data_IF_599395162482
#
_entry.id   IF_599395162482
#
_cell.length_a   1.000
_cell.length_b   1.000
_cell.length_c   1.000
_cell.angle_alpha   90.00
_cell.angle_beta   90.00
_cell.angle_gamma   90.00
#
_symmetry.space_group_name_H-M   'P 1'
#
loop_
_entity.id
_entity.type
_entity.pdbx_description
1 polymer ?
#
# COMPACT_ATOMS: atom_id res chain seq x y z
N UNK A 1 39.99 -58.56 -10.09
CA UNK A 1 40.40 -57.68 -11.05
C UNK A 1 38.97 -56.93 -11.93
N UNK A 2 38.52 -56.51 -11.40
CA UNK A 2 36.75 -55.81 -12.52
C UNK A 2 37.18 -55.79 -13.29
N UNK A 3 36.76 -56.17 -14.21
CA UNK A 3 36.25 -55.40 -16.20
C UNK A 3 35.44 -55.12 -15.93
N UNK A 4 34.23 -54.94 -15.44
CA UNK A 4 33.17 -54.18 -15.57
C UNK A 4 32.92 -52.85 -15.62
N UNK A 5 33.88 -52.03 -14.51
CA UNK A 5 34.33 -50.36 -14.98
C UNK A 5 34.36 -49.84 -16.38
N UNK A 6 35.83 -50.24 -16.84
CA UNK A 6 36.26 -49.94 -18.44
C UNK A 6 34.84 -49.37 -19.44
N UNK A 7 34.49 -50.83 -19.57
CA UNK A 7 33.11 -50.28 -20.95
C UNK A 7 32.52 -49.39 -20.11
N UNK A 8 32.18 -48.78 -18.96
CA UNK A 8 31.21 -48.05 -18.79
C UNK A 8 32.02 -46.51 -19.47
N UNK A 9 33.05 -46.51 -18.97
CA UNK A 9 33.82 -45.38 -18.75
C UNK A 9 34.00 -44.87 -20.33
N UNK A 10 34.46 -46.24 -21.03
CA UNK A 10 34.55 -46.05 -22.89
C UNK A 10 33.09 -45.94 -23.61
N UNK A 11 32.24 -46.32 -22.79
CA UNK A 11 30.76 -46.06 -23.45
C UNK A 11 30.46 -44.45 -23.59
N UNK A 12 30.41 -43.75 -22.23
CA UNK A 12 30.29 -42.26 -21.77
C UNK A 12 31.60 -41.96 -22.85
N UNK A 13 32.41 -42.15 -22.85
CA UNK A 13 33.48 -40.85 -24.02
C UNK A 13 33.33 -41.46 -25.43
N UNK A 14 32.68 -42.61 -25.69
CA UNK A 14 32.22 -42.49 -27.31
C UNK A 14 30.95 -41.65 -27.40
N UNK A 15 30.12 -41.65 -26.31
CA UNK A 15 29.05 -41.12 -26.35
C UNK A 15 29.41 -39.35 -26.66
N UNK A 16 30.30 -38.67 -25.52
CA UNK A 16 30.79 -37.37 -25.72
C UNK A 16 31.23 -37.38 -26.90
N UNK A 17 32.42 -37.96 -27.40
CA UNK A 17 33.07 -37.89 -28.81
C UNK A 17 31.41 -38.09 -29.62
N UNK A 18 30.60 -38.25 -29.85
CA UNK A 18 30.12 -38.54 -31.35
C UNK A 18 28.94 -37.24 -30.45
N UNK A 19 28.52 -36.85 -29.78
CA UNK A 19 27.72 -35.49 -29.40
C UNK A 19 29.21 -34.47 -30.22
N UNK A 20 30.02 -34.47 -29.88
CA UNK A 20 31.00 -33.09 -30.45
C UNK A 20 30.87 -33.17 -31.62
N UNK A 21 31.26 -34.36 -32.17
CA UNK A 21 31.43 -34.41 -33.56
C UNK A 21 30.13 -34.43 -34.37
N UNK A 22 28.38 -34.47 -33.78
CA UNK A 22 26.76 -34.01 -34.14
C UNK A 22 27.19 -32.10 -34.18
N UNK A 23 27.96 -32.19 -32.85
CA UNK A 23 27.93 -30.57 -32.60
C UNK A 23 28.72 -29.14 -33.79
N UNK A 24 30.14 -30.46 -34.21
CA UNK A 24 30.87 -29.89 -35.45
C UNK A 24 30.48 -29.96 -36.74
N UNK A 25 30.07 -30.96 -37.14
CA UNK A 25 29.33 -31.23 -38.50
C UNK A 25 27.76 -30.38 -38.55
N UNK A 26 27.05 -30.33 -37.89
CA UNK A 26 26.26 -29.32 -38.30
C UNK A 26 25.93 -28.33 -37.28
N UNK A 27 26.97 -27.38 -37.71
CA UNK A 27 27.32 -26.07 -37.22
C UNK A 27 25.98 -25.02 -37.56
N UNK A 28 24.75 -25.43 -38.42
CA UNK A 28 24.01 -24.93 -38.69
C UNK A 28 22.67 -24.63 -37.34
N UNK A 29 22.96 -25.79 -36.82
CA UNK A 29 22.04 -26.06 -35.58
C UNK A 29 22.14 -25.46 -34.20
N UNK A 30 23.33 -24.87 -34.25
CA UNK A 30 23.48 -23.66 -33.55
C UNK A 30 23.32 -22.67 -33.53
N UNK A 31 23.72 -22.04 -34.98
CA UNK A 31 23.28 -20.44 -35.17
C UNK A 31 21.68 -20.37 -35.27
N UNK A 32 20.87 -19.52 -33.96
CA UNK A 32 19.81 -18.98 -34.49
C UNK A 32 19.72 -18.21 -35.51
N UNK A 33 19.30 -18.67 -36.58
CA UNK A 33 18.86 -17.60 -37.48
C UNK A 33 18.44 -16.64 -37.15
N UNK A 34 19.04 -15.40 -36.45
CA UNK A 34 18.08 -14.17 -36.25
C UNK A 34 17.07 -13.69 -37.47
N UNK A 35 16.16 -13.56 -37.09
CA UNK A 35 15.32 -12.96 -38.48
C UNK A 35 15.96 -11.68 -38.42
N UNK A 36 15.93 -11.08 -39.67
CA UNK A 36 16.25 -9.57 -40.41
C UNK A 36 15.55 -8.68 -39.49
N UNK A 37 14.77 -8.73 -38.91
CA UNK A 37 13.81 -7.83 -37.59
C UNK A 37 14.72 -7.61 -36.70
N UNK A 38 15.51 -8.52 -36.51
CA UNK A 38 16.55 -7.82 -34.95
C UNK A 38 17.60 -7.22 -35.55
N UNK A 39 17.95 -7.38 -36.68
CA UNK A 39 19.03 -6.52 -37.31
C UNK A 39 18.27 -4.76 -37.24
N UNK A 40 17.15 -5.20 -38.17
CA UNK A 40 16.16 -3.57 -38.14
C UNK A 40 15.86 -2.38 -36.77
N UNK A 41 15.94 -3.96 -35.50
CA UNK A 41 15.36 -3.48 -34.58
C UNK A 41 17.18 -2.92 -33.93
N UNK A 42 18.24 -3.95 -34.14
CA UNK A 42 19.43 -3.20 -33.51
C UNK A 42 19.65 -1.89 -34.09
N UNK A 43 19.52 -2.14 -35.47
CA UNK A 43 19.61 -0.22 -35.88
C UNK A 43 18.82 0.65 -35.81
N UNK A 44 17.61 0.30 -35.28
CA UNK A 44 16.73 1.27 -34.81
C UNK A 44 16.87 1.65 -32.88
N UNK A 45 17.92 0.56 -32.68
CA UNK A 45 18.21 0.72 -31.03
C UNK A 45 19.79 1.08 -31.10
N UNK A 46 20.22 1.11 -32.01
CA UNK A 46 21.61 2.11 -32.11
C UNK A 46 21.40 3.47 -32.64
N UNK A 47 20.38 4.07 -33.14
CA UNK A 47 19.99 5.18 -33.38
C UNK A 47 19.44 6.21 -32.34
N UNK A 48 19.00 5.54 -31.53
CA UNK A 48 18.37 6.08 -29.93
C UNK A 48 19.96 6.14 -29.20
N UNK A 49 20.90 6.94 -29.32
CA UNK A 49 21.73 7.57 -28.39
C UNK A 49 20.86 8.62 -27.95
N UNK A 50 20.08 8.71 -27.17
CA UNK A 50 19.15 9.95 -26.42
C UNK A 50 20.30 10.67 -25.89
N UNK A 51 21.43 11.42 -26.37
CA UNK A 51 21.89 12.74 -25.61
C UNK A 51 21.22 12.96 -23.93
N UNK A 52 22.09 13.21 -23.66
CA UNK A 52 21.57 13.19 -22.37
C UNK A 52 21.23 14.89 -22.66
N UNK A 53 20.02 14.65 -22.77
CA UNK A 53 18.80 15.82 -22.29
C UNK A 53 19.84 16.31 -20.69
N UNK A 54 20.26 17.50 -20.70
CA UNK A 54 20.26 18.42 -19.70
C UNK A 54 19.18 18.18 -19.06
N UNK A 55 19.02 17.03 -17.83
CA UNK A 55 17.86 17.08 -16.88
C UNK A 55 18.37 18.21 -16.11
N UNK A 56 17.45 18.79 -15.95
CA UNK A 56 17.77 20.26 -15.16
C UNK A 56 18.08 19.76 -13.45
N UNK A 57 19.10 20.58 -12.67
CA UNK A 57 20.07 19.97 -11.39
C UNK A 57 18.69 20.30 -10.55
N UNK A 58 17.64 19.17 -10.60
CA UNK A 58 16.55 18.72 -9.57
C UNK A 58 16.76 19.06 -8.27
N UNK A 59 17.07 19.74 -7.43
CA UNK A 59 17.20 19.42 -6.40
C UNK A 59 15.67 19.11 -4.97
N UNK A 60 16.05 17.83 -4.78
CA UNK A 60 15.03 17.15 -3.98
C UNK A 60 15.48 17.16 -2.36
N UNK A 61 14.06 17.39 -1.46
CA UNK A 61 14.81 17.40 -0.19
C UNK A 61 13.40 16.75 0.17
N UNK A 62 13.83 15.70 0.85
CA UNK A 62 12.48 14.43 1.34
C UNK A 62 12.90 15.02 3.08
N UNK A 63 11.98 15.05 4.10
CA UNK A 63 11.96 14.70 5.03
C UNK A 63 10.69 14.59 5.77
N UNK A 64 10.56 14.66 7.19
CA UNK A 64 8.94 14.74 7.72
C UNK A 64 8.80 15.79 8.91
N UNK A 65 7.89 16.20 8.99
CA UNK A 65 7.31 17.40 9.72
C UNK A 65 7.60 16.55 11.62
N UNK A 66 8.25 17.74 12.42
CA UNK A 66 8.61 17.11 13.32
C UNK A 66 7.49 17.74 14.60
N UNK A 67 7.24 17.18 15.71
CA UNK A 67 6.35 17.45 16.80
C UNK A 67 6.32 19.02 17.04
N UNK A 68 7.44 19.78 16.97
CA UNK A 68 7.75 20.96 17.50
C UNK A 68 7.82 21.90 16.43
N UNK A 69 7.95 21.66 15.30
CA UNK A 69 8.04 22.44 14.45
C UNK A 69 6.82 23.02 13.19
N UNK A 70 6.77 24.47 13.05
CA UNK A 70 6.27 24.88 12.40
C UNK A 70 6.16 24.74 10.82
N UNK A 71 4.99 25.01 10.32
CA UNK A 71 5.52 24.55 8.21
C UNK A 71 6.52 26.20 8.28
N UNK A 72 6.07 26.91 8.55
CA UNK A 72 6.73 27.86 8.24
C UNK A 72 8.23 27.73 8.68
N UNK A 73 8.89 27.25 9.61
CA UNK A 73 10.26 26.71 10.49
C UNK A 73 10.54 25.80 9.18
N UNK A 74 9.95 24.73 8.56
CA UNK A 74 10.00 23.89 7.82
C UNK A 74 10.45 24.30 6.57
N UNK A 75 9.47 25.37 5.73
CA UNK A 75 9.58 26.12 4.72
C UNK A 75 11.19 27.16 4.37
N UNK A 76 11.64 27.70 5.74
CA UNK A 76 12.68 28.44 6.05
C UNK A 76 13.78 27.40 5.78
N UNK A 77 13.79 26.65 6.62
CA UNK A 77 15.20 25.64 6.49
C UNK A 77 15.19 24.80 5.27
N UNK A 78 14.76 24.90 4.14
CA UNK A 78 14.04 24.35 2.76
C UNK A 78 14.49 25.81 1.87
N UNK A 79 15.23 26.45 1.96
CA UNK A 79 15.30 27.83 0.85
C UNK A 79 14.08 28.66 0.64
N UNK A 80 13.04 28.41 0.74
CA UNK A 80 12.01 30.07 1.10
C UNK A 80 12.12 31.16 1.45
N UNK A 81 11.75 32.23 1.23
CA UNK A 81 11.71 33.46 2.17
C UNK A 81 10.42 33.71 3.10
N UNK A 82 10.58 33.97 3.90
CA UNK A 82 9.32 34.40 4.91
C UNK A 82 8.36 34.56 3.86
N UNK A 83 8.03 35.45 2.96
CA UNK A 83 7.31 36.01 2.00
C UNK A 83 6.87 34.92 1.27
N UNK A 84 7.22 33.82 0.58
CA UNK A 84 6.92 32.88 0.29
C UNK A 84 6.41 31.84 0.79
N UNK A 85 7.18 31.06 1.89
CA UNK A 85 6.40 30.72 2.70
C UNK A 85 5.01 30.91 3.72
N UNK A 86 4.84 32.14 3.57
CA UNK A 86 3.65 32.73 4.01
C UNK A 86 2.51 32.80 2.93
N UNK A 87 2.91 33.14 1.55
CA UNK A 87 2.15 32.89 0.48
C UNK A 87 1.47 31.64 0.17
N UNK A 88 2.73 30.60 0.31
CA UNK A 88 2.44 29.32 0.06
C UNK A 88 1.37 28.86 0.79
N UNK A 89 1.14 28.92 2.40
CA UNK A 89 0.23 29.08 3.24
C UNK A 89 -0.98 29.10 3.12
N UNK A 90 -0.76 30.73 2.38
CA UNK A 90 -2.24 31.98 2.34
C UNK A 90 -2.49 30.36 1.36
N UNK A 91 -2.16 30.94 0.28
CA UNK A 91 -2.87 30.68 -1.09
C UNK A 91 -3.50 29.17 -1.46
N UNK A 92 -2.82 28.00 -0.36
CA UNK A 92 -3.35 26.95 -0.52
C UNK A 92 -4.23 26.26 0.55
N UNK A 93 -4.71 27.73 1.50
CA UNK A 93 -5.65 27.20 2.71
C UNK A 93 -6.61 26.56 1.65
N UNK A 94 -7.23 26.80 1.16
CA UNK A 94 -8.71 26.34 0.90
C UNK A 94 -8.83 25.06 0.37
N UNK A 95 -7.78 24.23 -0.37
CA UNK A 95 -7.50 23.22 -0.39
C UNK A 95 -6.98 22.40 0.74
N UNK A 96 -6.25 22.66 1.41
CA UNK A 96 -6.14 22.08 2.56
C UNK A 96 -4.73 22.97 3.88
N UNK A 97 -5.27 23.35 4.59
CA UNK A 97 -4.58 24.03 5.81
C UNK A 97 -3.30 23.71 6.34
N UNK A 98 -1.97 23.76 5.17
CA UNK A 98 -0.97 23.48 5.79
C UNK A 98 -0.59 23.67 7.29
N UNK A 99 -1.13 24.77 8.14
CA UNK A 99 -0.92 24.63 9.59
C UNK A 99 -1.48 23.27 10.23
N UNK A 100 -2.19 22.82 9.55
CA UNK A 100 -2.66 21.28 10.26
C UNK A 100 -1.65 20.21 10.02
N UNK A 101 -0.71 20.69 8.99
CA UNK A 101 0.13 19.02 8.75
C UNK A 101 0.82 18.60 10.12
N UNK A 102 0.83 17.07 10.27
CA UNK A 102 0.50 16.16 11.45
C UNK A 102 1.98 15.77 11.50
N UNK A 103 2.68 15.92 12.62
CA UNK A 103 3.68 15.22 12.96
C UNK A 103 4.11 14.02 12.44
N UNK A 104 5.51 13.11 11.96
CA UNK A 104 5.48 12.21 11.17
C UNK A 104 5.48 11.77 9.84
N UNK A 105 4.52 12.84 9.39
CA UNK A 105 3.94 12.77 7.89
C UNK A 105 5.07 13.37 7.24
N UNK A 106 5.61 12.59 5.66
CA UNK A 106 6.46 12.80 5.12
C UNK A 106 6.02 14.37 4.18
N UNK A 107 7.10 15.02 3.38
CA UNK A 107 6.82 15.61 2.70
C UNK A 107 8.16 15.76 1.61
N UNK A 108 7.99 16.17 0.44
CA UNK A 108 8.96 16.03 -0.78
C UNK A 108 8.66 17.49 -1.33
N UNK A 109 10.10 18.43 -0.87
CA UNK A 109 10.55 19.62 -2.05
C UNK A 109 11.51 19.36 -3.29
N UNK A 110 10.82 19.82 -4.47
CA UNK A 110 11.77 19.37 -4.96
C UNK A 110 11.81 21.38 -5.86
N UNK A 111 13.14 21.55 -6.15
CA UNK A 111 13.72 23.05 -6.99
C UNK A 111 14.74 22.45 -8.45
N UNK A 112 14.01 22.99 -9.56
CA UNK A 112 14.72 22.75 -10.62
C UNK A 112 15.24 24.57 -10.92
N UNK A 113 16.94 24.46 -11.37
CA UNK A 113 17.56 25.62 -11.52
C UNK A 113 17.25 26.57 -10.94
N UNK A 114 17.63 25.98 -8.54
CA UNK A 114 17.04 27.22 -7.78
C UNK A 114 15.98 28.11 -7.68
N UNK A 115 14.71 27.72 -8.81
CA UNK A 115 13.18 27.90 -8.45
C UNK A 115 12.48 26.88 -8.01
N UNK A 116 11.47 27.00 -7.33
CA UNK A 116 10.55 25.94 -6.48
C UNK A 116 9.81 25.38 -7.37
N UNK A 117 9.56 24.09 -7.54
CA UNK A 117 8.76 23.14 -8.74
C UNK A 117 8.14 22.71 -8.16
N UNK A 118 7.93 21.63 -6.75
CA UNK A 118 6.50 21.19 -6.09
C UNK A 118 7.04 21.08 -4.71
N UNK A 119 5.69 20.81 -3.95
CA UNK A 119 5.85 20.70 -2.85
C UNK A 119 4.79 19.43 -2.73
N UNK A 120 4.92 17.73 -2.64
CA UNK A 120 4.57 16.84 -2.01
C UNK A 120 4.42 17.06 -0.38
N UNK A 121 3.24 16.37 0.06
CA UNK A 121 2.90 16.30 1.22
C UNK A 121 1.75 15.07 1.49
N UNK A 122 2.29 13.57 2.28
CA UNK A 122 1.63 12.75 2.67
C UNK A 122 0.85 13.17 3.64
N UNK A 123 -0.66 13.84 3.37
CA UNK A 123 -1.69 13.40 4.03
C UNK A 123 -1.78 12.48 5.03
N UNK A 124 -2.17 11.49 4.72
CA UNK A 124 -2.34 10.26 5.03
C UNK A 124 -1.82 8.97 4.00
N UNK A 125 -1.95 7.88 4.60
CA UNK A 125 -2.03 6.23 3.87
C UNK A 125 -2.52 6.71 2.29
N UNK A 126 -4.03 7.41 2.52
CA UNK A 126 -4.84 7.68 1.17
C UNK A 126 -5.12 8.83 0.67
N UNK A 127 -4.15 10.01 0.85
CA UNK A 127 -4.42 11.00 0.12
C UNK A 127 -2.79 11.72 0.53
N UNK A 128 -2.64 12.78 -0.66
CA UNK A 128 -1.17 13.51 -0.54
C UNK A 128 -1.66 14.94 -0.80
N UNK A 129 -0.74 15.67 -0.67
CA UNK A 129 -1.28 17.25 -1.28
C UNK A 129 -0.36 17.48 -2.14
N UNK A 130 -0.46 17.91 -3.59
CA UNK A 130 0.35 18.58 -4.15
C UNK A 130 0.43 19.89 -4.37
N UNK A 131 1.33 21.08 -4.46
CA UNK A 131 1.79 22.17 -4.41
C UNK A 131 2.72 22.66 -5.67
N UNK A 132 2.22 23.32 -6.94
CA UNK A 132 3.39 23.79 -7.39
C UNK A 132 2.88 25.57 -7.36
N UNK A 133 4.10 25.81 -8.52
CA UNK A 133 3.97 27.07 -9.05
C UNK A 133 3.53 27.26 -10.42
N UNK A 134 2.02 27.68 -10.44
CA UNK A 134 1.64 28.08 -11.63
C UNK A 134 0.92 29.50 -12.50
N UNK A 135 1.23 30.22 -13.29
CA UNK A 135 1.06 31.48 -13.71
C UNK A 135 1.20 32.46 -12.06
N UNK A 136 3.08 32.20 -11.53
CA UNK A 136 3.04 32.87 -10.58
C UNK A 136 2.60 32.57 -9.41
N UNK A 137 1.65 31.91 -9.12
CA UNK A 137 0.65 31.61 -7.65
C UNK A 137 0.24 30.05 -7.15
N UNK A 138 1.15 29.99 -5.89
CA UNK A 138 0.83 28.36 -5.65
C UNK A 138 -0.84 27.64 -5.88
N UNK A 139 -0.62 26.93 -6.57
CA UNK A 139 -1.62 25.83 -7.07
C UNK A 139 -1.76 24.38 -6.05
N UNK A 140 -2.75 24.30 -5.07
CA UNK A 140 -2.86 23.46 -4.44
C UNK A 140 -3.83 22.03 -4.75
N UNK A 141 -3.71 20.66 -5.19
CA UNK A 141 -3.98 19.73 -5.30
C UNK A 141 -4.02 18.74 -4.35
N UNK A 142 -5.37 18.00 -3.76
CA UNK A 142 -5.40 16.93 -3.18
C UNK A 142 -5.89 15.56 -4.08
N UNK A 143 -4.72 14.61 -3.80
CA UNK A 143 -4.62 13.46 -4.75
C UNK A 143 -5.26 12.16 -3.87
N UNK A 144 -6.27 11.38 -4.14
CA UNK A 144 -6.28 9.90 -3.58
C UNK A 144 -5.18 8.71 -4.64
N UNK A 145 -4.86 8.09 -3.03
CA UNK A 145 -4.05 6.59 -3.91
C UNK A 145 -5.35 6.23 -4.77
N UNK A 146 -4.79 5.34 -5.51
CA UNK A 146 -5.20 4.11 -5.97
C UNK A 146 -4.27 2.90 -5.20
N UNK A 147 -5.80 1.91 -5.04
CA UNK A 147 -5.37 0.62 -4.57
C UNK A 147 -5.64 -0.46 -5.04
N UNK A 148 -5.00 -1.73 -5.16
CA UNK A 148 -5.15 -2.53 -5.44
C UNK A 148 -5.95 -3.08 -4.45
N UNK A 149 -7.18 -3.29 -4.32
CA UNK A 149 -7.82 -4.14 -2.91
C UNK A 149 -8.41 -5.61 -3.20
N UNK A 150 -7.39 -6.23 -2.29
CA UNK A 150 -7.71 -7.87 -2.07
C UNK A 150 -8.82 -8.31 -1.13
N UNK A 151 -9.18 -9.03 -1.11
CA UNK A 151 -10.61 -9.65 -0.14
C UNK A 151 -9.63 -11.07 0.36
N UNK A 152 -9.45 -11.02 1.69
CA UNK A 152 -8.78 -12.21 2.58
C UNK A 152 -9.95 -12.30 3.41
N UNK A 153 -9.68 -14.07 3.69
CA UNK A 153 -9.86 -14.75 5.44
C UNK A 153 -8.95 -14.53 6.34
N UNK A 154 -9.92 -14.46 7.22
CA UNK A 154 -8.47 -14.87 8.27
C UNK A 154 -9.45 -15.01 9.34
N UNK A 155 -8.92 -16.06 10.35
CA UNK A 155 -9.64 -17.18 11.20
C UNK A 155 -8.45 -17.19 12.38
N UNK A 156 -9.26 -17.63 13.66
CA UNK A 156 -8.25 -18.04 14.93
C UNK A 156 -8.87 -17.87 16.02
N UNK A 157 -8.01 -19.47 16.67
CA UNK A 157 -8.97 -19.36 17.88
C UNK A 157 -7.80 -18.53 18.97
N UNK A 158 -8.59 -17.79 19.71
CA UNK A 158 -7.71 -17.07 20.71
C UNK A 158 -7.35 -18.05 21.64
N UNK A 159 -5.99 -17.90 21.98
CA UNK A 159 -5.26 -18.58 23.18
C UNK A 159 -4.75 -17.47 24.66
N UNK A 160 -4.67 -15.95 24.20
CA UNK A 160 -4.29 -15.33 25.23
C UNK A 160 -5.07 -14.20 24.67
N UNK A 161 -4.87 -13.17 24.05
CA UNK A 161 -5.15 -12.14 23.14
C UNK A 161 -5.86 -12.31 22.36
N UNK A 162 -7.18 -11.31 22.07
CA UNK A 162 -7.21 -11.46 20.27
C UNK A 162 -6.04 -10.88 19.56
N UNK A 163 -5.38 -9.55 19.99
CA UNK A 163 -4.70 -9.05 19.75
C UNK A 163 -3.57 -9.78 19.14
N UNK A 164 -3.09 -10.64 20.04
CA UNK A 164 -1.89 -11.77 20.00
C UNK A 164 -1.89 -12.48 18.75
N UNK A 165 -3.37 -13.00 18.75
CA UNK A 165 -3.85 -13.81 17.72
C UNK A 165 -3.28 -13.31 16.51
N UNK A 166 -4.19 -12.35 16.50
CA UNK A 166 -3.98 -11.89 15.12
C UNK A 166 -2.38 -11.03 14.70
N UNK A 167 -1.97 -10.64 15.33
CA UNK A 167 -0.67 -10.40 15.07
C UNK A 167 0.45 -10.99 15.03
N UNK A 168 0.35 -12.40 16.07
CA UNK A 168 0.85 -14.04 15.47
C UNK A 168 0.91 -14.35 13.54
N UNK A 169 0.09 -13.77 13.20
CA UNK A 169 -0.84 -14.17 12.18
C UNK A 169 -0.11 -13.11 11.17
N UNK A 170 0.53 -12.33 11.22
CA UNK A 170 1.26 -11.32 10.59
C UNK A 170 -0.08 -10.24 10.26
N UNK A 171 -0.63 -10.06 11.06
CA UNK A 171 -1.79 -8.86 10.75
C UNK A 171 -1.63 -7.92 11.95
N UNK A 172 -1.91 -6.12 10.98
CA UNK A 172 -1.84 -5.47 12.33
C UNK A 172 -2.90 -5.21 13.41
N UNK A 173 -2.55 -4.73 13.76
CA UNK A 173 -3.48 -3.77 15.44
C UNK A 173 -4.72 -3.33 14.56
N UNK A 174 -4.60 -2.46 13.65
CA UNK A 174 -6.08 -2.03 13.30
C UNK A 174 -7.04 -2.66 12.73
N UNK A 175 -6.68 -4.07 12.55
CA UNK A 175 -7.76 -4.99 12.07
C UNK A 175 -8.51 -5.30 13.73
N UNK A 176 -7.73 -5.33 14.57
CA UNK A 176 -8.32 -5.47 16.02
C UNK A 176 -9.09 -4.65 16.10
N UNK A 177 -9.41 -3.29 16.05
CA UNK A 177 -9.72 -2.13 16.78
C UNK A 177 -11.27 -2.07 15.79
N UNK A 178 -10.89 -2.21 14.69
CA UNK A 178 -11.99 -2.54 13.51
C UNK A 178 -13.01 -3.62 13.94
N UNK A 179 -12.38 -4.63 14.34
CA UNK A 179 -13.37 -5.77 14.57
C UNK A 179 -13.89 -5.32 16.07
N UNK A 180 -13.15 -4.98 16.96
CA UNK A 180 -13.69 -4.38 18.25
C UNK A 180 -14.81 -3.04 17.96
N UNK A 181 -14.85 -2.38 17.19
CA UNK A 181 -15.77 -1.88 16.79
C UNK A 181 -17.14 -1.88 16.04
N UNK A 182 -16.97 -3.20 15.65
CA UNK A 182 -18.70 -3.48 14.66
C UNK A 182 -18.89 -4.21 16.12
N UNK A 183 -18.59 -5.34 17.04
CA UNK A 183 -19.14 -6.23 17.46
C UNK A 183 -19.16 -5.20 18.97
N UNK A 184 -18.56 -4.41 19.65
CA UNK A 184 -18.49 -4.09 20.99
C UNK A 184 -19.98 -4.25 21.53
N UNK A 185 -20.86 -3.77 20.94
CA UNK A 185 -22.31 -3.70 21.44
C UNK A 185 -22.31 -5.20 22.18
N UNK A 186 -22.14 -6.45 21.28
CA UNK A 186 -22.90 -7.74 21.37
C UNK A 186 -21.84 -8.70 21.98
N UNK A 187 -20.53 -7.96 21.99
CA UNK A 187 -19.21 -9.20 22.13
C UNK A 187 -18.93 -8.48 23.63
N UNK A 188 -18.96 -8.44 24.76
CA UNK A 188 -17.66 -8.16 25.73
C UNK A 188 -16.24 -8.31 25.53
N UNK A 189 -15.27 -7.78 24.92
CA UNK A 189 -14.02 -7.60 24.44
C UNK A 189 -13.13 -8.08 25.95
N UNK A 190 -14.01 -7.54 27.08
CA UNK A 190 -13.33 -7.55 28.07
C UNK A 190 -13.37 -9.14 28.97
N UNK A 191 -14.19 -9.76 28.11
CA UNK A 191 -14.25 -11.19 29.01
C UNK A 191 -13.99 -12.31 27.77
N UNK A 192 -13.07 -11.96 26.80
CA UNK A 192 -12.49 -13.16 26.61
C UNK A 192 -12.07 -13.81 26.63
N UNK A 193 -12.10 -15.70 26.82
CA UNK A 193 -11.49 -16.63 27.15
C UNK A 193 -10.76 -17.17 26.12
N UNK A 194 -9.50 -17.75 26.25
CA UNK A 194 -8.83 -18.88 26.03
C UNK A 194 -9.91 -19.88 25.27
N UNK A 195 -10.08 -20.31 23.95
CA UNK A 195 -10.76 -20.92 23.24
C UNK A 195 -12.11 -20.15 22.57
N UNK A 196 -11.87 -18.89 22.79
CA UNK A 196 -12.87 -17.99 21.99
C UNK A 196 -12.83 -18.18 20.47
N UNK A 197 -13.41 -18.01 19.35
CA UNK A 197 -12.39 -17.72 18.29
C UNK A 197 -13.36 -16.65 17.32
N UNK A 198 -12.91 -16.62 16.21
CA UNK A 198 -12.97 -15.74 14.74
C UNK A 198 -13.02 -16.17 13.92
N UNK A 199 -13.84 -15.39 12.89
CA UNK A 199 -13.49 -15.80 11.16
C UNK A 199 -14.04 -14.46 10.60
N UNK A 200 -13.25 -13.54 9.68
CA UNK A 200 -13.10 -12.32 9.08
C UNK A 200 -13.09 -12.65 7.59
N UNK A 201 -14.02 -11.94 6.91
CA UNK A 201 -13.33 -11.64 5.76
C UNK A 201 -13.36 -10.04 5.46
N UNK A 202 -12.46 -9.59 5.21
CA UNK A 202 -11.74 -8.37 5.14
C UNK A 202 -10.84 -8.17 4.09
N UNK A 203 -10.98 -6.54 3.13
CA UNK A 203 -9.91 -5.64 2.33
C UNK A 203 -8.72 -5.48 3.07
N UNK A 204 -7.86 -5.43 2.03
CA UNK A 204 -6.74 -5.21 2.51
C UNK A 204 -6.36 -4.54 1.34
N UNK A 205 -5.70 -3.31 1.61
CA UNK A 205 -5.16 -2.49 0.68
C UNK A 205 -3.88 -2.41 0.11
N UNK A 206 -3.55 -2.59 -1.22
CA UNK A 206 -1.44 -2.41 -1.24
C UNK A 206 -1.52 -1.49 -2.72
N UNK A 207 -0.61 -1.16 -2.13
CA UNK A 207 -0.29 0.20 -3.37
C UNK A 207 1.27 -0.35 -3.68
N UNK A 208 1.54 -0.66 -4.80
CA UNK A 208 3.31 -1.19 -5.83
C UNK A 208 3.24 -2.40 -4.89
N UNK A 209 2.25 -3.24 -4.60
CA UNK A 209 2.81 -4.72 -3.89
C UNK A 209 2.85 -4.84 -2.60
N UNK A 210 2.76 -3.36 -1.84
CA UNK A 210 2.89 -3.55 -0.55
C UNK A 210 1.73 -3.21 0.12
N UNK A 211 1.35 -3.83 1.54
CA UNK A 211 0.13 -3.38 2.18
C UNK A 211 0.05 -2.39 2.49
N UNK A 212 -0.45 -1.72 2.49
CA UNK A 212 -0.62 -0.10 3.26
C UNK A 212 -1.77 0.24 4.28
N UNK A 213 -3.19 -0.23 4.16
CA UNK A 213 -3.90 -0.66 5.61
C UNK A 213 -4.85 -1.51 4.86
N UNK A 214 -6.09 -1.96 5.71
CA UNK A 214 -7.08 -2.57 5.83
C UNK A 214 -8.29 -1.81 5.22
N UNK A 215 -8.95 -2.22 4.60
CA UNK A 215 -10.36 -1.59 4.43
C UNK A 215 -11.49 -2.28 4.73
N UNK A 216 -12.44 -2.08 4.06
CA UNK A 216 -13.75 -3.13 5.38
C UNK A 216 -13.64 -4.31 5.45
N UNK A 217 -14.09 -4.53 6.86
CA UNK A 217 -14.70 -5.91 7.06
C UNK A 217 -15.54 -6.49 6.82
N UNK A 218 -15.87 -6.95 5.54
CA UNK A 218 -16.98 -7.08 4.88
C UNK A 218 -17.85 -8.68 5.40
N UNK A 219 -17.35 -9.52 6.37
CA UNK A 219 -18.30 -10.33 7.32
C UNK A 219 -17.21 -10.56 8.45
N UNK A 220 -18.52 -10.60 9.51
CA UNK A 220 -17.81 -11.22 10.83
C UNK A 220 -18.46 -12.64 12.01
N UNK A 221 -17.71 -13.65 12.07
CA UNK A 221 -18.49 -14.36 12.78
C UNK A 221 -17.02 -14.36 14.66
N UNK A 222 -17.73 -14.16 15.33
CA UNK A 222 -16.96 -14.74 16.52
C UNK A 222 -18.14 -15.33 17.47
N UNK A 223 -17.23 -16.58 18.02
CA UNK A 223 -17.76 -17.61 18.74
C UNK A 223 -17.01 -17.36 20.16
N UNK A 224 -18.21 -17.33 20.96
CA UNK A 224 -17.70 -17.74 22.48
C UNK A 224 -18.50 -19.15 23.08
N UNK A 225 -17.90 -19.69 23.48
CA UNK A 225 -18.71 -21.10 23.74
C UNK A 225 -19.81 -21.96 22.91
N UNK A 226 -20.93 -21.93 23.38
CA UNK A 226 -21.76 -22.36 22.02
C UNK A 226 -22.32 -20.69 21.65
N UNK A 227 -22.05 -19.71 21.33
CA UNK A 227 -22.94 -18.49 21.08
C UNK A 227 -22.10 -18.16 19.93
N UNK A 228 -22.33 -17.83 18.62
CA UNK A 228 -21.97 -17.32 17.82
C UNK A 228 -22.46 -15.98 17.49
N UNK A 229 -21.91 -14.91 17.27
CA UNK A 229 -21.95 -13.65 16.91
C UNK A 229 -21.60 -13.17 15.30
N UNK A 230 -22.63 -12.95 14.63
CA UNK A 230 -22.68 -12.53 13.57
C UNK A 230 -22.24 -10.96 13.17
N UNK A 231 -21.75 -10.74 11.90
CA UNK A 231 -22.07 -9.14 11.43
C UNK A 231 -21.35 -9.02 9.94
N UNK A 232 -22.75 -8.39 9.23
CA UNK A 232 -22.28 -8.46 7.50
C UNK A 232 -22.71 -7.25 7.25
N UNK A 233 -21.36 -6.61 6.38
CA UNK A 233 -21.22 -5.20 5.72
C UNK A 233 -22.53 -5.56 4.69
N UNK A 234 -23.26 -4.11 4.83
CA UNK A 234 -24.39 -3.69 3.93
C UNK A 234 -24.46 -2.10 4.34
N UNK A 235 -24.35 -1.44 2.83
CA UNK A 235 -24.54 -0.36 2.25
C UNK A 235 -26.21 -0.27 2.58
N UNK A 236 -27.06 0.80 2.64
CA UNK A 236 -28.11 1.16 2.86
C UNK A 236 -28.48 1.58 1.56
N UNK A 237 -29.07 1.57 1.08
CA UNK A 237 -29.34 2.25 -0.51
C UNK A 237 -30.05 3.48 0.05
N UNK A 238 -30.59 3.87 0.99
CA UNK A 238 -31.64 5.19 1.32
C UNK A 238 -30.70 6.27 1.95
N UNK A 239 -28.94 5.61 2.54
CA UNK A 239 -28.66 6.87 3.47
C UNK A 239 -27.15 6.47 2.58
N UNK A 240 -26.99 5.67 1.87
CA UNK A 240 -25.45 5.16 1.19
C UNK A 240 -24.35 5.08 2.66
N UNK A 241 -25.31 4.38 3.58
CA UNK A 241 -24.03 4.40 4.22
C UNK A 241 -23.90 2.68 4.44
N UNK A 242 -22.45 2.67 4.78
CA UNK A 242 -21.63 1.26 5.25
C UNK A 242 -22.23 1.17 6.43
N UNK A 243 -23.23 0.10 7.14
CA UNK A 243 -23.91 -0.52 8.21
C UNK A 243 -23.43 -2.04 8.48
N UNK A 244 -23.46 -2.36 9.82
CA UNK A 244 -23.47 -3.62 10.31
C UNK A 244 -24.32 -4.50 10.25
N UNK A 245 -24.93 -5.36 9.74
CA UNK A 245 -26.31 -6.14 10.49
C UNK A 245 -25.78 -7.59 10.45
N UNK A 246 -26.50 -8.00 11.85
CA UNK A 246 -26.29 -10.00 12.26
C UNK A 246 -27.18 -10.31 10.65
N UNK A 247 -27.26 -11.78 11.38
CA UNK A 247 -27.97 -13.25 10.44
C UNK A 247 -28.97 -12.64 10.35
N UNK A 248 -29.70 -11.87 10.99
CA UNK A 248 -31.42 -11.66 11.45
C UNK A 248 -31.68 -10.59 10.72
N UNK A 249 -30.91 -9.56 10.24
CA UNK A 249 -31.04 -8.07 9.29
C UNK A 249 -31.24 -6.42 10.49
N UNK A 250 -30.93 -7.30 11.68
CA UNK A 250 -30.96 -6.36 12.79
C UNK A 250 -29.41 -5.60 12.62
N UNK A 251 -29.45 -4.16 12.98
CA UNK A 251 -28.31 -3.70 12.95
C UNK A 251 -27.55 -3.92 14.39
N UNK A 252 -26.19 -4.28 13.91
CA UNK A 252 -25.32 -4.29 15.27
C UNK A 252 -24.82 -3.27 16.04
N UNK A 253 -24.77 -2.10 15.04
CA UNK A 253 -25.12 -0.88 16.11
C UNK A 253 -25.79 -0.70 16.59
N UNK A 254 -26.29 -0.87 18.12
CA UNK A 254 -27.28 -0.28 18.81
C UNK A 254 -27.18 1.64 18.72
N UNK A 255 -28.00 2.03 18.29
CA UNK A 255 -28.63 3.69 18.23
C UNK A 255 -28.31 3.69 19.42
N UNK A 256 -27.49 4.94 20.23
CA UNK A 256 -27.87 5.51 21.41
C UNK A 256 -29.24 6.02 20.80
N UNK A 257 -30.45 5.69 21.47
CA UNK A 257 -31.62 6.20 21.26
C UNK A 257 -31.34 7.34 22.65
N UNK A 258 -30.51 8.76 22.42
CA UNK A 258 -30.81 9.91 23.10
C UNK A 258 -32.44 10.07 23.50
N UNK A 259 -33.07 9.27 24.31
CA UNK A 259 -33.73 9.43 24.98
C UNK A 259 -34.31 10.96 25.31
N UNK A 260 -35.43 11.97 24.49
CA UNK A 260 -35.61 13.30 24.45
C UNK A 260 -35.85 13.37 26.12
N UNK A 261 -34.70 14.03 27.13
CA UNK A 261 -35.31 14.41 28.62
C UNK A 261 -36.14 15.53 27.76
N UNK A 262 -37.37 15.32 28.81
CA UNK A 262 -38.59 16.36 28.33
C UNK A 262 -38.02 16.83 30.01
N UNK A 263 -37.38 18.42 30.26
CA UNK A 263 -37.55 18.66 31.81
C UNK A 263 -39.11 19.14 31.62
N UNK A 264 -39.98 19.10 32.11
CA UNK A 264 -41.13 19.73 32.69
C UNK A 264 -41.20 21.23 33.77
#
# INVERSE_FOLDING_TARGET
>A
MDFRKNRLSFLVLLNLCIVLIVLNSYPHLIRPDFPSTLRQLSSFMMEETVSPQPQPDVLRFEDSFDRSSTVQDVLLKYNFTAQEAQRLIDETRDVYNLNRVMAGNEFLIEFADKAFRSLRYEISDEEFLTVVLENGAYAAKRTKYEFDTVVEEFYGRIEGSLWNTLVSQGEDHRLVIELINILRWDVPFTAIQPGDSFKLIVEKKYREGRFVKYGRIRAVEFRRGEKSYYAFLFEDPKTHKDLYYDENGNSVRKAFLKVPFHFN
#
